data_IF_981443032663
#
_entry.id   IF_981443032663
#
_cell.length_a   1.000
_cell.length_b   1.000
_cell.length_c   1.000
_cell.angle_alpha   90.00
_cell.angle_beta   90.00
_cell.angle_gamma   90.00
#
_symmetry.space_group_name_H-M   'P 1'
#
loop_
_entity.id
_entity.type
_entity.pdbx_description
1 polymer ?
#
# COMPACT_ATOMS: atom_id res chain seq x y z
N UNK A 1 4.32 -10.85 -4.40
CA UNK A 1 4.07 -11.67 -3.47
C UNK A 1 3.31 -13.08 -3.42
N UNK A 2 3.35 -13.68 -2.52
CA UNK A 2 2.74 -14.79 -2.81
C UNK A 2 1.87 -14.92 -1.31
N UNK A 3 0.74 -15.58 -1.65
CA UNK A 3 0.22 -15.39 -0.12
C UNK A 3 -1.08 -16.87 -0.13
N UNK A 4 -1.33 -16.94 1.03
CA UNK A 4 -2.52 -18.50 1.13
C UNK A 4 -4.07 -17.88 2.43
N UNK A 5 -4.62 -18.17 1.63
CA UNK A 5 -6.12 -17.73 2.88
C UNK A 5 -6.26 -18.89 3.54
N UNK A 6 -6.09 -19.04 4.86
CA UNK A 6 -6.51 -19.91 5.96
C UNK A 6 -8.20 -19.53 6.57
N UNK A 7 -9.33 -20.41 6.17
CA UNK A 7 -10.40 -20.28 7.16
C UNK A 7 -10.58 -20.96 8.14
N UNK A 8 -10.11 -20.15 9.08
CA UNK A 8 -10.06 -20.19 10.58
C UNK A 8 -11.62 -20.35 11.44
N UNK A 9 -12.37 -20.07 10.68
CA UNK A 9 -14.13 -20.41 11.65
C UNK A 9 -15.10 -20.17 10.74
N UNK A 10 -16.08 -20.72 10.01
CA UNK A 10 -16.63 -20.64 9.46
C UNK A 10 -18.43 -21.31 10.10
N UNK A 11 -18.73 -20.78 10.86
CA UNK A 11 -20.36 -20.91 11.20
C UNK A 11 -21.14 -20.15 11.51
N UNK A 12 -22.46 -20.00 11.80
CA UNK A 12 -23.85 -18.90 12.38
C UNK A 12 -23.06 -17.60 11.92
N UNK A 13 -23.00 -17.57 10.43
CA UNK A 13 -23.00 -16.00 9.86
C UNK A 13 -21.83 -15.08 9.98
N UNK A 14 -20.85 -16.03 11.20
CA UNK A 14 -19.10 -15.45 11.59
C UNK A 14 -18.50 -16.29 10.72
N UNK A 15 -17.39 -15.42 10.09
CA UNK A 15 -16.69 -15.69 8.95
C UNK A 15 -14.99 -15.62 9.45
N UNK A 16 -13.77 -16.26 10.05
CA UNK A 16 -12.93 -15.82 10.40
C UNK A 16 -11.78 -16.44 9.60
N UNK A 17 -10.82 -15.86 8.42
CA UNK A 17 -10.16 -16.13 8.09
C UNK A 17 -8.57 -15.48 7.97
N UNK A 18 -7.69 -15.95 7.94
CA UNK A 18 -6.15 -15.44 8.10
C UNK A 18 -5.71 -15.67 7.12
N UNK A 19 -4.99 -14.50 6.75
CA UNK A 19 -4.22 -14.28 5.20
C UNK A 19 -2.55 -14.73 5.73
N UNK A 20 -1.90 -15.52 5.07
CA UNK A 20 -0.53 -15.35 5.70
C UNK A 20 0.68 -15.23 3.76
N UNK A 21 1.53 -14.82 4.05
CA UNK A 21 2.24 -14.43 3.19
C UNK A 21 3.39 -14.20 3.08
N UNK A 22 4.24 -14.08 1.76
CA UNK A 22 5.62 -13.83 1.98
C UNK A 22 5.87 -12.71 0.56
N UNK A 23 6.44 -11.26 0.79
CA UNK A 23 6.70 -10.40 -0.45
C UNK A 23 8.22 -11.13 -0.74
N UNK A 24 7.92 -10.60 -2.11
CA UNK A 24 9.71 -11.40 -2.23
C UNK A 24 10.40 -10.26 -2.87
N UNK A 25 11.86 -10.42 -3.20
CA UNK A 25 12.99 -9.06 -3.39
C UNK A 25 13.16 -9.21 -4.91
N UNK A 26 12.27 -9.30 -5.52
CA UNK A 26 12.53 -9.08 -7.34
C UNK A 26 12.25 -7.82 -7.34
N UNK A 27 12.17 -6.57 -6.83
CA UNK A 27 12.41 -5.06 -7.04
C UNK A 27 13.69 -4.98 -6.89
N UNK A 28 14.32 -4.11 -7.84
CA UNK A 28 15.91 -3.56 -7.63
C UNK A 28 15.81 -2.39 -6.86
N UNK A 29 16.84 -2.29 -5.66
CA UNK A 29 16.70 -1.06 -4.78
C UNK A 29 17.68 -0.38 -4.69
N UNK A 30 18.57 -0.68 -6.20
CA UNK A 30 20.00 -0.21 -6.89
C UNK A 30 19.32 1.16 -7.67
N UNK A 31 17.98 1.50 -8.47
CA UNK A 31 17.67 2.45 -8.92
C UNK A 31 18.54 3.85 -9.08
N UNK A 32 19.71 4.17 -9.98
CA UNK A 32 20.06 5.68 -9.85
C UNK A 32 19.37 6.27 -10.65
N UNK A 33 19.45 7.44 -10.75
CA UNK A 33 19.83 8.86 -11.82
C UNK A 33 20.60 9.65 -12.33
N UNK A 34 20.60 10.08 -13.50
CA UNK A 34 22.04 10.66 -13.77
C UNK A 34 21.46 12.32 -13.74
N UNK A 35 22.39 13.18 -12.89
CA UNK A 35 22.04 14.24 -12.70
C UNK A 35 22.64 14.93 -13.83
N UNK A 36 21.44 15.61 -14.92
CA UNK A 36 21.90 16.23 -16.29
C UNK A 36 21.81 17.75 -15.44
N UNK A 37 23.42 18.00 -15.48
CA UNK A 37 23.68 19.33 -15.76
C UNK A 37 23.84 19.74 -17.33
N UNK A 38 22.82 19.89 -18.01
CA UNK A 38 22.88 20.78 -19.30
C UNK A 38 23.48 22.07 -19.03
N UNK A 39 25.03 22.22 -18.65
CA UNK A 39 25.58 23.28 -18.37
C UNK A 39 25.86 23.95 -19.72
N UNK A 40 25.07 25.05 -19.63
CA UNK A 40 25.53 25.79 -21.35
C UNK A 40 27.23 25.96 -21.13
N UNK A 41 27.69 25.70 -22.42
CA UNK A 41 28.88 25.87 -22.91
C UNK A 41 29.12 27.55 -22.50
N UNK A 42 30.35 27.47 -21.80
CA UNK A 42 30.79 28.54 -21.77
C UNK A 42 32.39 28.01 -21.43
N UNK A 43 33.61 28.05 -22.05
CA UNK A 43 34.87 27.16 -22.46
C UNK A 43 35.58 27.46 -20.56
N UNK A 44 35.73 26.27 -20.12
CA UNK A 44 36.82 26.48 -19.08
C UNK A 44 36.96 25.13 -18.97
N UNK A 45 38.23 24.70 -19.96
CA UNK A 45 38.76 23.31 -19.12
C UNK A 45 38.52 23.36 -17.80
N UNK A 46 38.08 22.13 -16.83
CA UNK A 46 38.10 21.78 -15.06
C UNK A 46 38.50 20.59 -15.36
N UNK A 47 38.82 19.62 -15.32
CA UNK A 47 38.77 18.40 -14.45
C UNK A 47 37.50 17.19 -14.29
N UNK A 48 38.31 16.35 -15.04
CA UNK A 48 36.62 15.17 -15.45
C UNK A 48 36.26 14.88 -13.90
N UNK A 49 35.18 15.47 -13.39
CA UNK A 49 33.89 15.14 -12.69
C UNK A 49 33.16 13.82 -13.74
N UNK A 50 33.58 12.68 -12.57
CA UNK A 50 32.74 11.56 -13.13
C UNK A 50 31.15 12.10 -12.75
N UNK A 51 30.52 11.96 -13.77
CA UNK A 51 29.11 12.11 -13.41
C UNK A 51 28.75 11.19 -12.26
N UNK A 52 28.35 11.64 -11.22
CA UNK A 52 28.23 11.19 -9.95
C UNK A 52 26.89 10.59 -9.99
N UNK A 53 26.78 8.84 -10.35
CA UNK A 53 25.35 8.46 -10.17
C UNK A 53 24.68 8.44 -8.92
N UNK A 54 23.54 9.51 -8.89
CA UNK A 54 23.13 9.09 -7.45
C UNK A 54 21.76 8.29 -7.55
N UNK A 55 21.96 7.73 -6.32
CA UNK A 55 20.97 6.37 -5.94
C UNK A 55 19.64 7.39 -5.60
N UNK A 56 18.72 6.61 -6.37
CA UNK A 56 16.89 7.60 -6.03
C UNK A 56 16.55 7.20 -4.76
N UNK A 57 15.76 8.24 -4.05
CA UNK A 57 15.25 8.35 -2.77
C UNK A 57 14.92 6.84 -2.47
N UNK A 58 14.41 6.60 -1.45
CA UNK A 58 14.06 5.98 -0.70
C UNK A 58 12.57 5.10 -1.35
N UNK A 59 11.78 5.50 -1.21
CA UNK A 59 10.34 5.72 -1.91
C UNK A 59 10.15 5.12 -3.20
N UNK A 60 11.43 5.79 -4.28
CA UNK A 60 11.55 5.42 -5.49
C UNK A 60 12.21 4.32 -5.87
N UNK A 61 12.49 3.56 -5.35
CA UNK A 61 13.30 2.04 -5.06
C UNK A 61 12.03 1.12 -5.15
N UNK A 62 12.48 0.32 -6.34
CA UNK A 62 11.42 -0.82 -6.69
C UNK A 62 11.03 -2.23 -5.69
N UNK A 63 11.79 -2.33 -4.95
CA UNK A 63 11.70 -3.28 -3.93
C UNK A 63 12.43 -2.70 -2.48
N UNK A 64 11.94 -3.51 -1.76
CA UNK A 64 12.69 -3.82 0.26
C UNK A 64 14.01 -4.23 -0.15
N UNK A 65 14.40 -4.99 -1.24
CA UNK A 65 15.32 -6.21 -1.47
C UNK A 65 15.65 -7.29 -0.08
N UNK A 66 14.54 -7.55 0.28
CA UNK A 66 14.33 -8.36 1.71
C UNK A 66 13.02 -9.00 1.19
N UNK A 67 13.05 -10.60 1.81
CA UNK A 67 11.94 -11.25 2.24
C UNK A 67 11.39 -11.07 3.31
N UNK A 68 9.79 -10.31 3.30
CA UNK A 68 9.00 -9.80 3.84
C UNK A 68 7.44 -10.63 4.47
N UNK A 69 7.17 -10.70 5.77
CA UNK A 69 6.43 -11.81 5.96
C UNK A 69 4.77 -11.01 5.96
N UNK A 70 4.14 -11.38 5.66
CA UNK A 70 2.41 -10.26 5.18
C UNK A 70 1.80 -11.49 6.15
N UNK A 71 0.87 -10.61 6.95
CA UNK A 71 -0.28 -11.68 7.71
C UNK A 71 -1.09 -10.67 8.16
N UNK A 72 -2.63 -10.92 7.91
CA UNK A 72 -4.16 -10.75 8.25
C UNK A 72 -4.61 -11.68 8.93
N UNK A 73 -5.80 -10.87 9.75
CA UNK A 73 -6.98 -11.63 10.27
C UNK A 73 -7.62 -10.75 9.69
N UNK A 74 -8.75 -11.76 9.35
CA UNK A 74 -10.08 -11.10 8.93
C UNK A 74 -11.12 -11.92 9.48
N UNK A 75 -12.51 -11.09 10.30
CA UNK A 75 -13.47 -11.56 10.57
C UNK A 75 -14.72 -10.53 10.11
N UNK A 76 -15.61 -11.15 9.75
CA UNK A 76 -16.76 -11.11 9.38
C UNK A 76 -17.95 -11.33 9.64
N UNK A 77 -18.87 -10.83 9.62
CA UNK A 77 -20.54 -11.10 10.22
C UNK A 77 -21.55 -10.53 9.39
N UNK A 78 -22.54 -11.61 8.67
CA UNK A 78 -23.37 -11.19 8.03
C UNK A 78 -24.97 -11.48 8.74
N UNK A 79 -25.89 -10.49 8.51
CA UNK A 79 -27.15 -10.13 8.74
C UNK A 79 -27.86 -10.93 7.73
N UNK A 80 -29.30 -10.32 7.68
CA UNK A 80 -30.15 -10.81 6.76
C UNK A 80 -29.83 -9.56 5.44
N UNK A 81 -29.76 -7.93 5.58
CA UNK A 81 -29.41 -7.60 4.65
C UNK A 81 -28.31 -6.38 4.98
N UNK A 82 -27.02 -6.70 5.58
CA UNK A 82 -25.93 -5.95 6.81
C UNK A 82 -24.75 -7.04 6.85
N UNK A 83 -23.87 -6.34 6.09
CA UNK A 83 -22.65 -6.96 7.14
C UNK A 83 -21.70 -5.79 7.28
N UNK A 84 -21.03 -6.88 8.31
CA UNK A 84 -20.15 -6.02 8.97
C UNK A 84 -18.75 -6.72 9.00
N UNK A 85 -17.64 -6.58 8.78
CA UNK A 85 -16.37 -7.27 9.29
C UNK A 85 -15.01 -5.95 9.47
N UNK A 86 -14.05 -6.51 9.93
CA UNK A 86 -12.69 -5.99 10.30
C UNK A 86 -11.62 -6.91 9.76
N UNK A 87 -10.53 -6.17 9.81
CA UNK A 87 -9.47 -7.13 9.25
C UNK A 87 -8.08 -6.30 9.80
N UNK A 88 -7.12 -6.81 10.59
CA UNK A 88 -6.03 -6.55 10.85
C UNK A 88 -4.86 -7.10 10.48
N UNK A 89 -3.88 -6.01 9.90
CA UNK A 89 -2.54 -7.09 9.28
C UNK A 89 -1.50 -6.08 8.89
N UNK A 90 -0.84 -6.43 8.30
CA UNK A 90 1.00 -5.71 8.22
C UNK A 90 1.75 -6.96 7.61
N UNK A 91 2.75 -5.97 6.99
CA UNK A 91 3.69 -6.57 5.84
C UNK A 91 4.53 -6.01 7.33
N UNK A 92 5.57 -7.04 7.14
CA UNK A 92 6.52 -6.67 8.62
C UNK A 92 8.31 -6.68 7.98
N UNK A 93 8.97 -5.77 7.90
CA UNK A 93 10.07 -5.69 7.35
C UNK A 93 11.14 -6.00 8.57
N UNK A 94 11.28 -7.08 8.54
CA UNK A 94 12.53 -7.44 9.92
C UNK A 94 13.62 -7.66 9.74
N UNK A 95 14.29 -6.97 8.17
CA UNK A 95 15.46 -7.59 7.60
C UNK A 95 16.22 -6.28 7.21
N UNK A 96 17.66 -5.95 7.36
CA UNK A 96 18.02 -5.22 6.59
C UNK A 96 18.26 -5.74 5.49
N UNK A 97 18.01 -4.43 3.95
CA UNK A 97 18.79 -5.10 2.69
C UNK A 97 20.50 -5.23 2.45
N UNK A 98 21.13 -5.71 1.52
CA UNK A 98 22.30 -5.79 1.33
C UNK A 98 23.24 -3.89 1.11
N UNK A 99 21.67 -3.29 0.70
CA UNK A 99 22.12 -1.56 0.75
C UNK A 99 22.38 -0.91 2.18
N UNK A 100 22.29 -1.49 3.21
CA UNK A 100 22.35 -1.40 4.55
C UNK A 100 21.09 -0.35 5.57
N UNK A 101 19.89 -0.61 5.12
CA UNK A 101 19.01 -0.43 5.21
C UNK A 101 17.78 -1.10 5.29
N UNK A 102 16.54 -1.32 6.08
CA UNK A 102 15.32 -1.84 5.96
C UNK A 102 13.86 -0.68 5.63
N UNK A 103 13.19 -0.51 4.76
CA UNK A 103 12.22 -0.57 4.40
C UNK A 103 10.85 -0.38 5.59
N UNK A 104 10.30 0.56 5.66
CA UNK A 104 8.93 1.24 6.41
C UNK A 104 8.00 -0.82 6.79
N UNK A 105 7.88 -1.13 7.90
CA UNK A 105 6.89 -1.92 7.97
C UNK A 105 5.48 -1.54 7.93
N UNK A 106 4.29 -1.74 7.23
CA UNK A 106 3.23 -1.36 7.03
C UNK A 106 1.89 -1.80 7.93
N UNK A 107 1.71 -1.69 8.67
CA UNK A 107 0.49 -2.14 9.60
C UNK A 107 -1.29 -1.33 9.45
N UNK A 108 -2.35 -2.22 9.56
CA UNK A 108 -3.67 -1.58 8.83
C UNK A 108 -4.76 -2.11 10.18
N UNK A 109 -5.63 -1.64 10.23
CA UNK A 109 -6.74 -1.60 10.65
C UNK A 109 -7.64 -1.30 9.49
N UNK A 110 -8.49 -2.17 9.22
CA UNK A 110 -9.79 -2.13 7.95
C UNK A 110 -11.18 -2.34 8.36
N UNK A 111 -11.73 -1.72 8.24
CA UNK A 111 -13.13 -1.91 9.11
C UNK A 111 -14.08 -1.44 8.35
N UNK A 112 -15.42 -2.49 7.95
CA UNK A 112 -16.10 -2.53 6.94
C UNK A 112 -17.80 -2.12 7.54
N UNK A 113 -18.63 -1.71 6.68
CA UNK A 113 -20.38 -1.92 7.02
C UNK A 113 -20.98 -1.89 5.86
N UNK A 114 -21.25 -3.00 5.31
CA UNK A 114 -21.89 -2.79 3.96
C UNK A 114 -23.70 -3.49 4.06
N UNK A 115 -24.34 -3.27 3.21
CA UNK A 115 -25.76 -2.86 2.88
C UNK A 115 -26.33 -3.17 1.92
N UNK A 116 -26.86 -4.47 1.60
CA UNK A 116 -27.92 -5.09 0.69
C UNK A 116 -28.92 -3.76 0.25
N UNK A 117 -28.69 -3.09 -1.09
CA UNK A 117 -30.36 -2.28 -1.28
C UNK A 117 -31.10 -3.43 -1.87
N UNK A 118 -30.48 -3.94 -3.15
CA UNK A 118 -31.20 -4.97 -3.50
C UNK A 118 -30.48 -6.23 -3.36
N UNK A 119 -30.53 -7.45 -4.20
CA UNK A 119 -30.50 -8.31 -5.07
C UNK A 119 -29.23 -8.07 -5.28
N UNK A 120 -28.62 -7.00 -6.58
CA UNK A 120 -28.10 -6.30 -7.36
C UNK A 120 -27.26 -5.63 -6.83
N UNK A 121 -27.55 -4.58 -5.80
CA UNK A 121 -27.00 -3.04 -5.24
C UNK A 121 -27.19 -3.64 -4.35
N UNK A 122 -25.76 -3.18 -4.27
CA UNK A 122 -24.91 -3.23 -2.45
C UNK A 122 -24.05 -1.70 -2.33
N UNK A 123 -24.50 -0.93 -0.96
CA UNK A 123 -23.57 0.18 -0.58
C UNK A 123 -22.62 -0.05 1.15
N UNK A 124 -21.49 0.75 0.84
CA UNK A 124 -20.62 0.07 1.80
C UNK A 124 -20.13 1.35 2.34
N UNK A 125 -19.52 1.42 3.45
CA UNK A 125 -18.51 2.22 4.78
C UNK A 125 -17.83 1.64 4.86
N UNK A 126 -16.64 2.64 4.84
CA UNK A 126 -15.07 1.93 5.21
C UNK A 126 -14.36 3.28 6.03
N UNK A 127 -13.94 2.02 7.05
CA UNK A 127 -12.60 3.09 7.86
C UNK A 127 -11.83 2.33 8.13
N UNK A 128 -10.21 3.11 7.69
CA UNK A 128 -9.15 2.31 7.44
C UNK A 128 -8.14 3.15 8.28
N UNK A 129 -6.94 2.26 9.09
CA UNK A 129 -6.62 3.36 9.74
C UNK A 129 -5.18 2.41 9.37
N UNK A 130 -4.08 3.27 8.80
CA UNK A 130 -2.75 2.91 8.63
C UNK A 130 -1.87 3.50 9.00
N UNK A 131 -0.53 2.21 9.77
CA UNK A 131 0.71 2.90 10.21
C UNK A 131 1.91 2.61 9.81
N UNK A 132 2.68 3.47 8.75
CA UNK A 132 4.04 3.10 8.48
C UNK A 132 5.12 3.39 9.89
N UNK A 133 5.98 2.75 10.06
CA UNK A 133 7.16 2.61 10.75
C UNK A 133 8.27 3.94 9.99
N UNK A 134 9.52 4.14 10.57
CA UNK A 134 10.52 4.66 10.27
C UNK A 134 11.10 3.62 8.85
N UNK A 135 11.96 4.38 8.26
CA UNK A 135 12.76 3.48 8.00
C UNK A 135 14.02 3.55 8.68
N UNK A 136 14.56 2.00 8.93
CA UNK A 136 15.72 1.88 9.52
C UNK A 136 17.23 1.41 8.83
N UNK A 137 18.11 1.91 9.33
CA UNK A 137 19.61 2.02 8.65
C UNK A 137 19.60 3.35 7.57
N UNK A 138 20.16 3.37 7.06
CA UNK A 138 20.66 3.79 5.51
C UNK A 138 21.56 3.64 4.48
N UNK A 139 21.31 3.98 3.17
CA UNK A 139 22.56 3.85 2.49
C UNK A 139 22.80 4.89 1.85
N UNK A 140 24.19 4.68 2.30
CA UNK A 140 25.21 6.19 1.82
C UNK A 140 25.58 6.55 0.46
N UNK A 141 24.62 6.18 -0.80
CA UNK A 141 24.38 7.11 -1.71
C UNK A 141 23.76 7.52 -1.80
N UNK A 142 22.38 7.37 -0.91
CA UNK A 142 20.88 8.47 -0.68
C UNK A 142 21.56 9.47 -0.33
N UNK A 143 21.91 10.28 -0.55
CA UNK A 143 22.06 11.90 -0.13
C UNK A 143 20.58 12.41 0.24
N UNK A 144 20.69 12.51 2.07
CA UNK A 144 19.72 12.71 2.75
C UNK A 144 19.25 14.47 2.15
N UNK A 145 20.11 15.29 1.91
CA UNK A 145 19.62 16.23 0.99
C UNK A 145 18.60 16.78 -0.29
N UNK A 146 18.85 15.91 -0.92
CA UNK A 146 18.14 15.75 -2.17
C UNK A 146 16.76 16.23 -2.34
N UNK A 147 16.17 15.52 -1.39
CA UNK A 147 14.64 15.47 -1.52
C UNK A 147 14.02 14.68 -0.01
N UNK A 148 13.00 15.25 0.20
CA UNK A 148 12.42 15.11 1.70
C UNK A 148 12.29 13.27 2.09
N UNK A 149 11.77 13.12 0.83
CA UNK A 149 11.89 11.56 0.51
C UNK A 149 13.44 10.44 0.96
N UNK A 150 14.33 11.24 0.51
CA UNK A 150 15.82 10.90 0.75
C UNK A 150 15.60 10.69 2.20
N UNK A 151 15.35 11.25 3.20
CA UNK A 151 15.77 11.41 4.71
C UNK A 151 14.65 10.12 5.38
N UNK A 152 15.37 9.59 5.75
CA UNK A 152 15.01 8.48 6.60
C UNK A 152 13.80 9.15 7.89
N UNK A 153 13.82 9.84 8.21
CA UNK A 153 13.15 10.67 9.52
C UNK A 153 11.81 10.62 8.83
N UNK A 154 11.40 10.95 7.34
CA UNK A 154 10.17 11.59 7.43
C UNK A 154 10.07 10.56 6.44
N UNK A 155 10.44 8.84 6.62
CA UNK A 155 9.38 8.00 6.13
C UNK A 155 8.33 7.30 6.62
N UNK A 156 8.11 7.83 8.55
CA UNK A 156 6.84 7.44 8.82
C UNK A 156 6.12 8.40 8.77
N UNK A 157 4.20 7.46 9.03
CA UNK A 157 3.19 8.16 8.95
C UNK A 157 1.97 7.52 9.46
N UNK A 158 0.93 8.05 9.93
CA UNK A 158 -0.27 7.46 10.70
C UNK A 158 -1.29 8.35 9.31
N UNK A 159 -2.52 7.71 9.12
CA UNK A 159 -3.45 7.72 8.29
C UNK A 159 -4.69 7.28 9.00
N UNK A 160 -5.83 7.81 9.20
CA UNK A 160 -7.26 7.59 8.98
C UNK A 160 -7.91 8.03 7.61
N UNK A 161 -8.21 7.02 7.03
CA UNK A 161 -9.32 6.90 5.90
C UNK A 161 -10.91 6.80 6.17
N UNK A 162 -11.66 7.62 5.86
CA UNK A 162 -13.00 7.13 5.20
C UNK A 162 -13.82 6.73 4.05
N UNK A 163 -14.51 6.01 4.05
CA UNK A 163 -14.72 6.13 2.17
C UNK A 163 -16.48 5.24 2.04
N UNK A 164 -16.42 5.39 0.80
CA UNK A 164 -17.91 5.05 0.74
C UNK A 164 -17.76 4.31 -0.45
N UNK A 165 -18.48 3.09 -0.57
CA UNK A 165 -18.66 2.12 -2.09
C UNK A 165 -19.77 2.04 -2.40
N UNK A 166 -20.13 1.79 -3.58
CA UNK A 166 -20.88 1.28 -4.43
C UNK A 166 -20.72 -0.33 -5.05
N UNK A 167 -21.56 -1.18 -5.10
CA UNK A 167 -20.94 -2.31 -5.48
C UNK A 167 -22.19 -3.19 -6.65
N UNK A 168 -22.26 -3.16 -7.97
CA UNK A 168 -23.35 -3.78 -8.64
C UNK A 168 -22.93 -4.94 -9.03
N UNK A 169 -23.59 -6.45 -8.72
CA UNK A 169 -23.66 -7.24 -9.91
C UNK A 169 -24.86 -7.76 -10.38
N UNK A 170 -24.24 -8.20 -11.95
CA UNK A 170 -24.73 -8.29 -12.78
C UNK A 170 -25.36 -10.05 -12.73
N UNK A 171 -26.67 -10.41 -12.40
CA UNK A 171 -27.51 -11.06 -12.12
C UNK A 171 -28.39 -11.88 -13.18
N UNK A 172 -28.58 -11.36 -13.74
CA UNK A 172 -29.57 -11.78 -15.08
C UNK A 172 -28.92 -11.16 -16.50
N UNK A 173 -27.95 -11.01 -16.73
CA UNK A 173 -27.48 -11.02 -18.23
C UNK A 173 -26.59 -11.74 -18.92
N UNK A 174 -25.94 -11.18 -19.89
CA UNK A 174 -24.56 -12.34 -20.39
C UNK A 174 -23.60 -11.86 -20.00
N UNK A 175 -23.81 -10.74 -19.08
CA UNK A 175 -22.16 -10.57 -17.94
C UNK A 175 -22.87 -11.31 -16.23
N UNK A 176 -23.80 -12.33 -16.05
CA UNK A 176 -24.31 -12.55 -14.98
C UNK A 176 -22.79 -13.73 -14.43
N UNK A 177 -22.51 -12.79 -13.06
CA UNK A 177 -21.37 -13.32 -12.24
C UNK A 177 -20.44 -11.88 -12.43
N UNK A 178 -20.45 -11.17 -12.87
CA UNK A 178 -19.37 -9.85 -12.81
C UNK A 178 -20.18 -9.08 -12.00
N UNK A 179 -18.97 -8.50 -11.50
CA UNK A 179 -19.33 -7.26 -10.30
C UNK A 179 -18.57 -5.98 -10.21
N UNK A 180 -19.37 -4.92 -10.92
CA UNK A 180 -18.84 -3.92 -10.64
C UNK A 180 -18.38 -2.93 -9.26
N UNK A 181 -17.45 -2.29 -8.85
CA UNK A 181 -17.50 -1.93 -7.68
C UNK A 181 -16.70 -0.08 -7.97
N UNK A 182 -17.33 1.05 -7.43
CA UNK A 182 -16.46 2.28 -7.29
C UNK A 182 -16.55 2.38 -5.61
N UNK A 183 -15.27 2.62 -5.15
CA UNK A 183 -14.70 3.82 -4.02
C UNK A 183 -14.08 4.87 -3.98
N UNK A 184 -14.83 5.82 -3.48
CA UNK A 184 -14.34 7.20 -2.86
C UNK A 184 -14.02 6.82 -1.38
N UNK A 185 -12.59 7.34 -1.13
CA UNK A 185 -11.65 7.64 0.27
C UNK A 185 -11.35 8.77 0.30
N UNK A 186 -11.58 9.23 1.51
CA UNK A 186 -10.88 10.47 1.67
C UNK A 186 -9.99 10.24 3.30
N UNK A 187 -8.72 10.79 3.24
CA UNK A 187 -8.11 11.14 4.50
C UNK A 187 -9.01 12.05 5.75
N UNK A 188 -9.25 11.44 7.29
CA UNK A 188 -9.86 12.18 7.73
C UNK A 188 -9.10 12.64 9.26
N UNK A 189 -7.56 11.62 8.82
CA UNK A 189 -6.15 12.14 9.88
C UNK A 189 -5.28 11.81 8.96
N UNK A 190 -4.16 12.70 9.75
CA UNK A 190 -3.03 12.61 8.70
C UNK A 190 -2.19 13.03 10.01
N UNK A 191 -1.26 12.49 10.45
CA UNK A 191 0.34 12.66 11.06
C UNK A 191 1.28 11.91 10.56
N UNK A 192 2.43 13.23 9.94
CA UNK A 192 3.64 12.77 9.56
C UNK A 192 4.73 12.91 10.07
N UNK A 193 5.98 12.25 10.45
CA UNK A 193 7.11 12.70 10.76
C UNK A 193 7.88 13.02 9.66
N UNK A 194 8.36 14.72 9.66
CA UNK A 194 8.77 15.56 9.06
C UNK A 194 7.86 15.94 7.71
N UNK A 195 8.72 15.89 6.74
CA UNK A 195 7.84 16.90 5.11
C UNK A 195 7.68 15.97 4.53
N UNK A 196 6.36 15.72 4.03
CA UNK A 196 5.39 14.25 3.29
C UNK A 196 4.58 15.07 2.02
N UNK A 197 4.38 14.81 1.07
CA UNK A 197 3.49 15.00 0.27
C UNK A 197 2.06 14.77 1.06
N UNK A 198 1.18 15.08 1.14
CA UNK A 198 -0.36 15.09 1.53
C UNK A 198 -1.10 13.94 0.37
N UNK A 199 -1.66 12.88 1.39
CA UNK A 199 -2.54 12.02 0.58
C UNK A 199 -3.71 12.75 0.38
N UNK A 200 -4.60 13.07 -0.94
CA UNK A 200 -5.55 13.37 -0.76
C UNK A 200 -6.56 12.65 -1.50
N UNK A 201 -8.25 12.64 -1.57
CA UNK A 201 -8.69 11.87 -2.49
C UNK A 201 -8.54 10.56 -3.15
N UNK A 202 -9.56 9.49 -2.72
CA UNK A 202 -8.49 8.44 -3.87
C UNK A 202 -10.27 7.89 -3.99
N UNK A 203 -10.27 7.74 -5.54
CA UNK A 203 -11.29 6.52 -6.17
C UNK A 203 -10.82 5.41 -6.57
N UNK A 204 -11.09 4.12 -6.60
CA UNK A 204 -10.58 3.30 -7.09
C UNK A 204 -12.03 2.76 -7.44
N UNK A 205 -11.97 2.08 -9.09
CA UNK A 205 -12.74 1.15 -9.77
C UNK A 205 -12.35 -0.28 -9.88
N UNK A 206 -13.22 -1.00 -9.77
CA UNK A 206 -12.89 -2.70 -9.81
C UNK A 206 -13.83 -3.24 -10.11
N UNK A 207 -13.39 -4.44 -11.00
CA UNK A 207 -14.26 -5.61 -11.85
C UNK A 207 -13.93 -6.72 -11.45
N UNK A 208 -14.75 -7.65 -10.89
CA UNK A 208 -14.43 -9.11 -10.28
C UNK A 208 -15.28 -9.88 -11.38
N UNK A 209 -14.88 -10.81 -12.07
CA UNK A 209 -15.62 -12.06 -12.63
C UNK A 209 -15.78 -13.14 -11.88
N UNK A 210 -16.90 -13.71 -11.31
CA UNK A 210 -16.64 -15.14 -11.36
C UNK A 210 -17.19 -16.19 -12.03
N UNK A 211 -16.77 -16.91 -12.58
CA UNK A 211 -16.61 -18.22 -13.33
C UNK A 211 -17.06 -19.28 -12.43
N UNK A 212 -18.86 -19.69 -12.27
CA UNK A 212 -19.15 -20.81 -12.00
C UNK A 212 -19.15 -21.92 -12.59
#
# INVERSE_FOLDING_TARGET
>A
SISFMISLYNQNKLKIHTNIGLSLPFGDITTNHKMGMEMHNHDHEILGHDHEVMRNAYGMQLGSGTVDPKISLTAIKYLKNLSYGSQIGGLFRLFENKSGYSKSSNYYINSWLSKNINSSLSISSTLIYKFLTSISGKDDLIIEMTSPESDVKNSSNQLLMSGIALNYLFSNSTLNGLRLAIEFQSPVMWFNNGVKMKLDNQITIGAQYSIH
#
